data_IF_680688474458
#
_entry.id   IF_680688474458
#
_cell.length_a   1.000
_cell.length_b   1.000
_cell.length_c   1.000
_cell.angle_alpha   90.00
_cell.angle_beta   90.00
_cell.angle_gamma   90.00
#
_symmetry.space_group_name_H-M   'P 1'
#
loop_
_entity.id
_entity.type
_entity.pdbx_description
1 polymer ?
#
# COMPACT_ATOMS: atom_id res chain seq x y z
N UNK A 1 -35.11 36.25 8.68
CA UNK A 1 -33.55 35.35 8.83
C UNK A 1 -34.20 33.44 8.53
N UNK A 2 -34.18 32.71 8.27
CA UNK A 2 -34.80 31.67 7.74
C UNK A 2 -33.59 30.60 7.94
N UNK A 3 -33.72 29.22 8.90
CA UNK A 3 -33.16 28.45 9.43
C UNK A 3 -33.47 26.95 9.26
N UNK A 4 -33.16 26.33 7.63
CA UNK A 4 -33.81 25.35 7.01
C UNK A 4 -32.69 24.19 7.70
N UNK A 5 -33.54 23.13 8.51
CA UNK A 5 -33.08 21.78 9.21
C UNK A 5 -33.64 21.08 7.87
N UNK A 6 -32.57 19.92 7.61
CA UNK A 6 -33.16 18.71 6.92
C UNK A 6 -32.82 17.83 7.94
N UNK A 7 -33.61 16.77 7.88
CA UNK A 7 -33.51 15.80 8.36
C UNK A 7 -33.56 14.40 7.49
N UNK A 8 -32.59 13.74 7.87
CA UNK A 8 -32.70 12.32 7.03
C UNK A 8 -31.95 11.11 7.62
N UNK A 9 -31.58 9.92 7.38
CA UNK A 9 -31.01 8.67 7.41
C UNK A 9 -29.99 8.42 6.48
N UNK A 10 -28.71 8.41 7.16
CA UNK A 10 -27.78 8.23 6.21
C UNK A 10 -27.28 7.00 5.53
N UNK A 11 -27.93 7.02 4.32
CA UNK A 11 -27.80 5.76 3.50
C UNK A 11 -26.40 5.50 3.81
N UNK A 12 -25.76 4.44 4.45
CA UNK A 12 -24.59 3.75 4.24
C UNK A 12 -24.41 2.77 2.47
N UNK A 13 -22.91 3.57 2.09
CA UNK A 13 -22.72 2.84 0.82
C UNK A 13 -22.36 1.07 1.05
N UNK A 14 -22.61 0.24 0.58
CA UNK A 14 -22.06 -1.01 0.86
C UNK A 14 -20.23 -0.71 0.84
N UNK A 15 -19.65 0.06 0.66
CA UNK A 15 -18.28 0.43 0.87
C UNK A 15 -17.76 1.10 1.84
N UNK A 16 -19.08 1.67 2.62
CA UNK A 16 -18.04 1.99 3.63
C UNK A 16 -18.36 1.74 4.91
N UNK A 17 -18.29 -0.05 5.35
CA UNK A 17 -17.82 -0.57 6.00
C UNK A 17 -16.14 -0.88 6.05
N UNK A 18 -16.00 -0.92 4.44
CA UNK A 18 -14.38 -0.72 4.30
C UNK A 18 -13.42 0.37 4.33
N UNK A 19 -14.26 1.21 4.48
CA UNK A 19 -13.65 2.55 5.16
C UNK A 19 -12.96 3.37 6.58
N UNK A 20 -11.47 3.12 6.28
CA UNK A 20 -10.88 3.57 7.90
C UNK A 20 -10.62 4.53 7.51
N UNK A 21 -10.53 5.41 8.60
CA UNK A 21 -9.65 6.55 8.99
C UNK A 21 -8.14 6.62 9.08
N UNK A 22 -7.27 7.14 8.05
CA UNK A 22 -6.01 7.26 8.21
C UNK A 22 -5.87 8.79 8.18
N UNK A 23 -4.69 9.20 8.47
CA UNK A 23 -3.54 10.48 8.14
C UNK A 23 -2.85 10.07 7.72
N UNK A 24 -2.68 11.55 6.21
CA UNK A 24 -1.99 11.96 5.62
C UNK A 24 -0.74 12.72 5.71
N UNK A 25 0.61 11.99 5.81
CA UNK A 25 1.75 13.42 6.85
C UNK A 25 2.53 13.58 5.71
N UNK A 26 3.00 14.71 5.49
CA UNK A 26 3.27 15.01 4.24
C UNK A 26 4.49 16.49 4.93
N UNK A 27 5.52 16.72 4.00
CA UNK A 27 6.48 17.45 4.10
C UNK A 27 7.21 17.41 2.88
N UNK A 28 7.82 18.86 2.65
CA UNK A 28 8.18 19.44 1.26
C UNK A 28 10.17 19.49 1.80
N UNK A 29 10.74 18.59 1.21
CA UNK A 29 12.52 18.83 1.22
C UNK A 29 13.01 19.24 -0.02
N UNK A 30 13.82 20.28 0.39
CA UNK A 30 14.63 20.74 -0.72
C UNK A 30 16.55 20.51 -0.62
N UNK A 31 16.64 19.84 -0.12
CA UNK A 31 17.82 19.87 0.75
C UNK A 31 18.47 18.15 1.23
N UNK A 32 17.86 18.02 1.43
CA UNK A 32 18.07 16.41 1.71
C UNK A 32 19.05 15.56 0.86
N UNK A 33 20.25 15.03 0.88
CA UNK A 33 20.91 14.24 -0.18
C UNK A 33 19.88 12.97 -0.68
N UNK A 34 20.08 12.80 -2.18
CA UNK A 34 18.92 12.06 -2.54
C UNK A 34 18.87 10.74 -2.31
N UNK A 35 20.37 10.35 -1.92
CA UNK A 35 20.80 8.84 -1.61
C UNK A 35 20.19 7.98 -0.84
N UNK A 36 19.60 9.12 0.32
CA UNK A 36 19.15 8.81 1.79
C UNK A 36 17.88 8.19 1.40
N UNK A 37 16.97 8.62 0.28
CA UNK A 37 15.32 8.92 0.27
C UNK A 37 14.91 7.24 0.27
N UNK A 38 15.81 6.09 -0.35
CA UNK A 38 15.53 4.55 0.00
C UNK A 38 15.26 4.12 1.70
N UNK A 39 16.28 4.64 2.41
CA UNK A 39 16.33 4.51 3.60
C UNK A 39 15.28 4.69 4.82
N UNK A 40 14.78 6.01 4.37
CA UNK A 40 14.42 6.83 4.88
C UNK A 40 12.61 6.02 4.92
N UNK A 41 12.49 5.86 3.59
CA UNK A 41 10.94 5.22 2.97
C UNK A 41 11.24 3.93 3.75
N UNK A 42 11.95 3.31 3.90
CA UNK A 42 12.53 1.79 4.39
C UNK A 42 11.38 1.76 5.87
N UNK A 43 12.46 2.87 6.34
CA UNK A 43 12.40 2.91 7.74
C UNK A 43 10.73 3.35 8.33
N UNK A 44 10.10 4.32 7.60
CA UNK A 44 8.76 4.59 7.82
C UNK A 44 7.84 3.14 7.79
N UNK A 45 8.21 2.66 6.52
CA UNK A 45 7.25 1.27 5.88
C UNK A 45 7.79 0.41 7.27
N UNK A 46 8.64 0.51 8.07
CA UNK A 46 8.53 -0.59 9.14
C UNK A 46 8.56 -0.09 10.46
N UNK A 47 8.38 1.18 10.49
CA UNK A 47 7.62 1.84 11.67
C UNK A 47 6.53 1.83 11.58
N UNK A 48 5.82 1.31 10.85
CA UNK A 48 3.89 0.72 10.89
C UNK A 48 3.12 2.15 9.89
N UNK A 49 4.24 2.72 9.04
CA UNK A 49 3.17 3.37 7.95
C UNK A 49 2.43 2.31 6.68
N UNK A 50 1.20 2.65 6.42
CA UNK A 50 0.18 1.77 5.83
C UNK A 50 0.88 2.20 4.54
N UNK A 51 1.56 3.46 3.79
CA UNK A 51 2.29 3.45 2.58
C UNK A 51 3.39 4.78 3.03
N UNK A 52 4.46 4.54 2.37
CA UNK A 52 5.11 6.16 2.16
C UNK A 52 6.08 6.61 0.76
N UNK A 53 5.82 7.46 0.18
CA UNK A 53 6.30 7.53 -1.25
C UNK A 53 6.50 9.49 -1.50
N UNK A 54 7.53 9.38 -2.77
CA UNK A 54 8.15 10.75 -2.79
C UNK A 54 7.22 11.28 -4.08
N UNK A 55 7.09 12.65 -3.92
CA UNK A 55 6.51 13.14 -5.41
C UNK A 55 7.64 14.27 -6.02
N UNK A 56 7.97 14.18 -6.50
CA UNK A 56 9.27 15.44 -6.87
C UNK A 56 8.61 16.50 -7.47
N UNK A 57 9.30 17.65 -6.66
CA UNK A 57 7.86 18.98 -7.36
C UNK A 57 9.30 20.03 -7.39
N UNK A 58 8.40 21.61 -7.63
CA UNK A 58 9.28 22.53 -7.86
C UNK A 58 8.95 23.43 -6.58
N UNK A 59 9.55 24.10 -5.67
CA UNK A 59 9.62 24.44 -4.70
C UNK A 59 10.15 26.15 -5.17
N UNK A 60 9.71 27.03 -4.63
CA UNK A 60 10.12 28.57 -4.35
C UNK A 60 11.47 28.58 -4.78
N UNK A 61 11.80 29.84 -5.52
CA UNK A 61 12.77 30.40 -6.14
C UNK A 61 13.22 28.87 -7.21
N UNK A 62 12.30 28.03 -7.53
CA UNK A 62 12.61 27.19 -8.92
C UNK A 62 13.50 25.84 -8.44
N UNK A 63 13.74 25.78 -6.80
CA UNK A 63 14.55 24.69 -6.18
C UNK A 63 13.73 23.30 -6.44
N UNK A 64 14.55 22.54 -7.00
CA UNK A 64 14.41 21.17 -7.13
C UNK A 64 14.08 20.34 -5.68
N UNK A 65 12.98 19.54 -5.53
CA UNK A 65 12.45 19.16 -4.25
C UNK A 65 11.70 17.78 -4.22
N UNK A 66 11.58 17.15 -3.34
CA UNK A 66 10.22 16.46 -2.67
C UNK A 66 9.32 16.72 -2.09
N UNK A 67 8.02 16.20 -2.36
CA UNK A 67 7.49 15.97 -1.19
C UNK A 67 7.12 14.60 -0.70
N UNK A 68 7.91 14.21 0.51
CA UNK A 68 7.64 13.05 1.20
C UNK A 68 6.08 12.85 1.93
N UNK A 69 5.71 11.72 1.27
CA UNK A 69 3.97 11.21 1.97
C UNK A 69 4.15 9.77 2.54
N UNK A 70 3.44 10.23 3.66
CA UNK A 70 3.10 9.00 4.69
C UNK A 70 2.12 8.94 5.22
N UNK A 71 1.12 7.52 4.53
CA UNK A 71 0.18 7.47 5.20
C UNK A 71 0.06 6.37 6.40
N UNK A 72 -0.62 6.98 7.63
CA UNK A 72 -0.41 6.42 8.61
C UNK A 72 -1.89 5.95 9.12
N UNK A 73 -2.28 5.37 10.34
CA UNK A 73 -3.13 4.71 10.94
C UNK A 73 -2.95 5.94 11.97
N UNK A 74 -3.97 6.78 12.53
CA UNK A 74 -4.40 8.00 13.55
C UNK A 74 -3.53 7.42 14.61
N UNK A 75 -3.56 5.99 15.55
CA UNK A 75 -2.38 5.67 16.81
C UNK A 75 -1.06 5.79 16.20
N UNK A 76 -0.90 6.06 15.18
CA UNK A 76 0.77 5.84 14.45
C UNK A 76 1.18 6.98 14.25
N UNK A 77 0.33 8.03 13.69
CA UNK A 77 0.98 8.99 13.29
C UNK A 77 1.60 10.06 14.18
N UNK A 78 1.77 9.96 15.43
CA UNK A 78 2.57 10.88 15.92
C UNK A 78 4.04 10.47 16.23
N UNK A 79 4.30 9.30 16.35
CA UNK A 79 5.31 8.04 16.00
C UNK A 79 5.86 8.20 14.67
N UNK A 80 5.44 8.49 13.49
CA UNK A 80 5.63 8.73 12.46
C UNK A 80 6.41 10.20 12.35
N UNK A 81 5.60 10.66 12.39
CA UNK A 81 5.68 12.18 12.09
C UNK A 81 7.20 12.55 12.98
N UNK A 82 6.94 11.67 14.39
CA UNK A 82 8.90 12.43 15.17
C UNK A 82 10.10 11.44 14.33
N UNK A 83 9.68 10.78 13.49
CA UNK A 83 10.79 9.25 12.63
C UNK A 83 10.92 10.57 11.16
N UNK A 84 9.93 10.92 10.90
CA UNK A 84 10.08 12.09 9.65
C UNK A 84 10.96 12.91 9.77
N UNK A 85 10.81 13.93 10.50
CA UNK A 85 11.39 15.09 11.04
C UNK A 85 12.97 14.32 11.50
N UNK A 86 13.32 13.30 12.33
CA UNK A 86 14.45 12.88 12.43
C UNK A 86 15.48 12.15 11.13
N UNK A 87 14.72 11.71 10.52
CA UNK A 87 15.40 10.61 9.06
C UNK A 87 15.52 11.85 8.06
N UNK A 88 14.94 13.22 8.07
CA UNK A 88 15.07 14.38 7.23
C UNK A 88 15.33 15.74 7.66
N UNK A 89 15.56 16.60 6.38
CA UNK A 89 16.09 17.69 6.98
C UNK A 89 15.00 18.68 7.03
N UNK A 90 13.95 18.17 7.45
CA UNK A 90 12.29 18.65 7.40
C UNK A 90 12.20 19.33 8.86
N UNK A 91 12.12 20.95 8.99
CA UNK A 91 11.85 21.45 10.40
C UNK A 91 10.22 21.60 10.47
N UNK A 92 9.29 21.21 9.58
CA UNK A 92 7.99 21.25 9.90
C UNK A 92 7.16 20.37 8.21
N UNK A 93 5.87 19.86 9.39
CA UNK A 93 5.24 18.52 8.44
C UNK A 93 3.69 19.35 8.36
N UNK A 94 2.39 19.04 7.40
CA UNK A 94 1.60 19.11 7.69
C UNK A 94 0.54 17.70 7.58
N UNK A 95 -0.68 17.55 7.78
CA UNK A 95 -1.38 16.91 8.25
C UNK A 95 -2.49 16.53 7.81
N UNK A 96 -3.55 15.73 7.34
CA UNK A 96 -4.30 15.63 6.61
C UNK A 96 -5.06 14.55 6.82
N UNK A 97 -6.54 14.67 7.58
CA UNK A 97 -7.17 13.08 7.75
C UNK A 97 -7.99 12.61 6.25
N UNK A 98 -7.67 11.75 6.31
CA UNK A 98 -8.00 10.63 4.78
C UNK A 98 -8.82 9.59 5.25
N UNK A 99 -10.06 9.37 4.31
CA UNK A 99 -10.68 8.26 4.23
C UNK A 99 -9.86 7.11 3.19
N UNK A 100 -9.71 5.78 3.51
CA UNK A 100 -8.73 5.23 2.63
C UNK A 100 -10.08 4.05 2.58
N UNK A 101 -10.47 3.28 1.55
CA UNK A 101 -11.17 2.19 1.40
C UNK A 101 -10.16 1.49 0.75
N UNK A 102 -10.19 0.32 1.00
CA UNK A 102 -9.30 -1.00 0.47
C UNK A 102 -10.27 -2.25 0.20
N UNK A 103 -9.55 -2.82 -0.14
CA UNK A 103 -10.65 -4.30 -0.62
C UNK A 103 -10.28 -5.19 0.15
N UNK A 104 -11.13 -6.16 1.18
CA UNK A 104 -10.50 -7.32 1.74
C UNK A 104 -9.61 -7.59 0.95
N UNK A 105 -8.48 -8.37 1.56
CA UNK A 105 -7.12 -9.46 0.93
C UNK A 105 -6.60 -10.15 1.41
N UNK A 106 -6.15 -10.99 1.19
CA UNK A 106 -5.52 -12.52 1.41
C UNK A 106 -4.30 -13.19 0.43
N UNK A 107 -3.67 -14.27 1.14
CA UNK A 107 -2.93 -14.52 0.34
C UNK A 107 -2.76 -16.18 0.51
N UNK A 108 -2.63 -16.87 -1.25
CA UNK A 108 -2.36 -18.31 -1.43
C UNK A 108 -1.35 -18.07 -1.68
N UNK A 109 -0.63 -19.39 -0.91
CA UNK A 109 1.27 -19.90 -1.44
C UNK A 109 1.09 -21.20 -2.47
N UNK A 110 1.32 -20.39 -3.79
CA UNK A 110 1.77 -21.70 -4.46
C UNK A 110 3.35 -21.87 -4.68
N UNK A 111 3.77 -23.40 -5.37
CA UNK A 111 4.89 -23.86 -5.20
C UNK A 111 5.30 -23.80 -6.87
N UNK A 112 5.83 -23.10 -7.15
CA UNK A 112 6.03 -22.81 -8.78
C UNK A 112 7.77 -22.72 -9.12
N UNK A 113 8.20 -23.63 -9.77
CA UNK A 113 9.19 -24.21 -10.24
C UNK A 113 10.39 -24.28 -9.02
N UNK A 114 9.43 -24.88 -7.88
CA UNK A 114 10.20 -25.21 -6.77
C UNK A 114 10.13 -23.95 -5.39
N UNK A 115 10.25 -22.89 -5.81
CA UNK A 115 10.34 -22.08 -5.19
C UNK A 115 8.45 -21.64 -4.39
N UNK A 116 8.29 -20.75 -3.31
CA UNK A 116 6.98 -20.46 -2.61
C UNK A 116 6.70 -18.96 -3.16
N UNK A 117 5.89 -19.00 -3.64
CA UNK A 117 5.28 -17.68 -4.30
C UNK A 117 4.28 -17.31 -3.78
N UNK A 118 3.43 -16.05 -3.12
CA UNK A 118 2.60 -15.68 -2.17
C UNK A 118 1.56 -15.02 -3.51
N UNK A 119 0.58 -15.53 -3.61
CA UNK A 119 -0.43 -14.67 -4.61
C UNK A 119 -1.49 -14.18 -3.96
N UNK A 120 -1.14 -12.31 -3.72
CA UNK A 120 -2.30 -11.79 -3.62
C UNK A 120 -3.49 -12.03 -3.47
N UNK A 121 -4.60 -11.88 -3.19
CA UNK A 121 -6.48 -12.04 -3.66
C UNK A 121 -6.92 -11.22 -3.35
N UNK A 122 -7.14 -9.74 -3.71
CA UNK A 122 -8.12 -8.91 -3.19
C UNK A 122 -9.82 -9.38 -3.61
N UNK A 123 -10.57 -9.28 -2.99
CA UNK A 123 -12.32 -9.83 -3.39
C UNK A 123 -13.17 -9.44 -2.49
N UNK A 124 -14.31 -9.06 -2.96
CA UNK A 124 -15.76 -8.94 -2.35
C UNK A 124 -16.81 -9.06 -2.67
N UNK A 125 -17.12 -9.34 -2.04
CA UNK A 125 -18.90 -10.43 -1.54
C UNK A 125 -18.55 -11.61 -1.37
N UNK A 126 -17.22 -12.00 -1.51
CA UNK A 126 -17.12 -14.07 -1.35
C UNK A 126 -16.91 -14.16 -2.63
N UNK A 127 -16.18 -13.41 -4.24
CA UNK A 127 -15.59 -12.76 -5.58
C UNK A 127 -13.92 -12.63 -5.41
N UNK A 128 -13.45 -13.22 -5.73
CA UNK A 128 -12.06 -12.67 -6.57
C UNK A 128 -11.77 -11.59 -7.37
N UNK A 129 -11.60 -10.56 -7.25
CA UNK A 129 -11.51 -9.14 -8.24
C UNK A 129 -10.07 -9.17 -8.40
N UNK A 130 -9.13 -9.37 -7.87
CA UNK A 130 -7.76 -9.41 -8.21
C UNK A 130 -7.21 -10.37 -7.87
N UNK A 131 -6.38 -10.61 -8.77
CA UNK A 131 -4.77 -12.20 -8.10
C UNK A 131 -3.81 -11.20 -9.09
N UNK A 132 -3.02 -11.21 -7.72
CA UNK A 132 -1.21 -10.69 -8.00
C UNK A 132 -0.43 -11.33 -7.20
N UNK A 133 0.87 -12.36 -8.15
CA UNK A 133 2.00 -12.68 -7.40
C UNK A 133 2.45 -11.67 -6.53
N UNK A 134 3.05 -11.92 -5.55
CA UNK A 134 4.13 -11.17 -4.53
C UNK A 134 5.64 -10.46 -5.03
N UNK A 135 5.78 -9.77 -5.70
CA UNK A 135 7.10 -8.88 -6.05
C UNK A 135 8.38 -10.04 -5.65
N UNK A 136 8.50 -9.04 -4.36
CA UNK A 136 9.72 -9.97 -3.80
C UNK A 136 9.86 -11.58 -3.81
N UNK A 137 8.68 -12.46 -3.71
CA UNK A 137 8.74 -13.60 -3.92
C UNK A 137 8.89 -14.00 -5.39
N UNK A 138 8.64 -13.08 -6.24
CA UNK A 138 8.83 -13.39 -7.47
C UNK A 138 10.60 -13.11 -7.90
N UNK A 139 10.76 -11.85 -7.73
CA UNK A 139 12.03 -11.57 -7.66
C UNK A 139 13.68 -13.02 -7.00
N UNK A 140 13.21 -12.84 -5.60
CA UNK A 140 13.56 -14.03 -4.94
C UNK A 140 13.69 -15.60 -6.04
N UNK A 141 12.20 -16.32 -6.41
CA UNK A 141 12.37 -16.82 -7.21
C UNK A 141 13.07 -17.35 -8.01
N UNK A 142 13.02 -15.72 -8.94
CA UNK A 142 14.04 -15.69 -10.73
C UNK A 142 15.52 -15.98 -10.20
N UNK A 143 15.70 -15.18 -9.49
CA UNK A 143 17.06 -15.48 -8.45
C UNK A 143 17.65 -17.17 -8.62
N UNK A 144 16.88 -17.48 -7.90
CA UNK A 144 17.17 -18.98 -7.24
C UNK A 144 17.07 -20.15 -8.56
N UNK A 145 16.38 -19.81 -9.84
CA UNK A 145 15.91 -20.28 -10.75
C UNK A 145 16.90 -20.09 -12.31
N UNK A 146 17.75 -18.83 -11.91
CA UNK A 146 18.63 -18.13 -12.92
C UNK A 146 17.23 -18.07 -13.82
N UNK A 147 16.12 -17.45 -14.00
CA UNK A 147 15.38 -16.73 -15.11
C UNK A 147 15.16 -15.14 -14.52
N UNK A 148 14.71 -15.03 -15.71
CA UNK A 148 14.16 -13.42 -15.53
C UNK A 148 12.79 -13.31 -14.49
N UNK A 149 12.79 -11.58 -14.26
CA UNK A 149 11.62 -11.78 -12.87
C UNK A 149 10.08 -12.08 -14.20
N UNK A 150 10.15 -11.32 -15.82
CA UNK A 150 9.02 -11.59 -16.18
C UNK A 150 9.17 -13.10 -16.25
N UNK A 151 9.57 -13.83 -16.59
CA UNK A 151 9.16 -15.11 -16.96
C UNK A 151 8.56 -15.66 -15.32
N UNK A 152 9.28 -15.67 -14.66
CA UNK A 152 8.64 -15.76 -13.08
C UNK A 152 6.88 -15.24 -13.33
N UNK A 153 6.84 -14.33 -13.39
CA UNK A 153 5.71 -13.50 -13.18
C UNK A 153 4.73 -14.77 -14.51
N UNK A 154 5.27 -15.09 -15.55
CA UNK A 154 4.08 -15.31 -16.24
C UNK A 154 4.02 -16.82 -15.90
N UNK A 155 5.24 -17.68 -15.05
CA UNK A 155 4.61 -19.34 -14.38
C UNK A 155 3.77 -18.63 -13.93
N UNK A 156 3.89 -17.79 -12.65
CA UNK A 156 2.98 -17.58 -11.43
C UNK A 156 1.93 -17.35 -11.43
N UNK A 157 1.38 -16.59 -12.98
CA UNK A 157 -0.10 -16.59 -13.20
C UNK A 157 -0.45 -17.53 -13.54
N UNK A 158 0.12 -18.38 -14.66
CA UNK A 158 -0.46 -19.57 -15.53
C UNK A 158 -0.76 -20.71 -14.39
N UNK A 159 0.69 -20.77 -12.88
CA UNK A 159 -0.06 -21.12 -11.49
C UNK A 159 -1.69 -20.81 -10.96
N UNK A 160 -1.46 -19.87 -10.80
CA UNK A 160 -2.59 -18.84 -10.39
C UNK A 160 -3.83 -19.50 -11.10
N UNK A 161 -3.74 -19.26 -12.65
CA UNK A 161 -4.93 -19.62 -13.03
C UNK A 161 -5.31 -20.94 -12.89
N UNK A 162 -4.10 -22.13 -13.05
CA UNK A 162 -4.40 -23.51 -13.21
C UNK A 162 -4.85 -23.90 -11.82
N UNK A 163 -4.96 -23.06 -10.81
CA UNK A 163 -5.06 -23.46 -9.20
C UNK A 163 -6.76 -22.95 -8.86
N UNK A 164 -7.23 -22.24 -10.23
CA UNK A 164 -8.89 -21.55 -10.34
C UNK A 164 -8.57 -20.19 -9.56
N UNK A 165 -7.36 -19.48 -9.64
CA UNK A 165 -7.35 -18.17 -8.62
C UNK A 165 -7.71 -17.39 -9.70
N UNK A 166 -8.95 -16.62 -10.09
CA UNK A 166 -8.75 -15.70 -10.97
C UNK A 166 -10.24 -14.99 -11.07
N UNK A 167 -10.45 -13.82 -11.72
CA UNK A 167 -11.25 -13.04 -11.11
C UNK A 167 -12.97 -13.83 -11.64
N UNK A 168 -13.66 -13.54 -10.52
CA UNK A 168 -15.06 -13.54 -11.11
C UNK A 168 -15.01 -14.69 -10.50
N UNK A 169 -13.85 -15.98 -9.74
CA UNK A 169 -14.11 -17.02 -9.27
C UNK A 169 -14.65 -16.55 -7.92
N UNK A 170 -15.27 -17.68 -7.00
CA UNK A 170 -15.02 -17.63 -5.28
C UNK A 170 -14.13 -17.42 -4.44
N UNK A 171 -14.01 -17.06 -3.39
CA UNK A 171 -12.88 -16.91 -2.81
C UNK A 171 -12.28 -18.09 -2.34
N UNK A 172 -11.20 -18.87 -2.61
CA UNK A 172 -10.72 -20.22 -1.68
C UNK A 172 -11.01 -19.99 -0.42
N UNK A 173 -11.14 -20.74 -0.09
CA UNK A 173 -11.37 -21.56 1.64
C UNK A 173 -9.44 -21.00 2.41
N UNK A 174 -9.37 -20.95 3.72
CA UNK A 174 -8.06 -20.68 3.88
C UNK A 174 -7.26 -19.30 3.45
N UNK A 175 -7.52 -18.52 2.94
CA UNK A 175 -7.02 -17.24 2.52
C UNK A 175 -6.12 -16.59 3.94
N UNK A 176 -4.78 -16.75 3.90
CA UNK A 176 -3.90 -16.09 4.50
C UNK A 176 -4.03 -14.87 5.54
N UNK A 177 -4.87 -14.40 5.80
CA UNK A 177 -4.73 -12.71 6.40
C UNK A 177 -3.13 -12.38 6.43
N UNK A 178 -3.24 -11.16 6.55
CA UNK A 178 -2.02 -10.26 6.82
C UNK A 178 -1.72 -9.58 8.81
N UNK A 179 -1.03 -10.60 9.08
CA UNK A 179 -1.11 -10.02 10.27
C UNK A 179 -0.45 -8.20 10.71
#
# INVERSE_FOLDING_TARGET
NLTRVLIGEQVKHPDDDLSEADVLIEANVDDLDPRLWPGVLTSLIRAGAADAWLVPIIMKKGRPAHTVSVLARPDQAADLRYLLVTLTSTIGVRETSVRKTALPRGWVDLIIAGSCISIKIAHRHGTIWQVTPEFDDLERAAAEQDLSPITMLEQAMAAALAAGLVTGAPVPDGLRSST
#
